data_IF_941848693808
#
_entry.id   IF_941848693808
#
_cell.length_a   1.000
_cell.length_b   1.000
_cell.length_c   1.000
_cell.angle_alpha   90.00
_cell.angle_beta   90.00
_cell.angle_gamma   90.00
#
_symmetry.space_group_name_H-M   'P 1'
#
loop_
_entity.id
_entity.type
_entity.pdbx_description
1 polymer ?
#
# COMPACT_ATOMS: atom_id res chain seq x y z
N UNK A 1 -2.40 -8.04 -69.74
CA UNK A 1 -3.45 -9.17 -70.58
C UNK A 1 -4.15 -9.30 -69.03
N UNK A 2 -5.36 -8.91 -68.88
CA UNK A 2 -6.75 -9.49 -69.02
C UNK A 2 -6.89 -10.89 -68.63
N UNK A 3 -7.66 -11.50 -67.68
CA UNK A 3 -9.16 -11.21 -66.72
C UNK A 3 -9.40 -11.81 -65.74
N UNK A 4 -9.86 -11.13 -64.33
CA UNK A 4 -11.08 -11.37 -64.18
C UNK A 4 -11.18 -12.85 -63.59
N UNK A 5 -11.37 -13.83 -62.37
CA UNK A 5 -12.95 -13.70 -61.84
C UNK A 5 -13.14 -14.54 -60.38
N UNK A 6 -13.84 -13.88 -59.37
CA UNK A 6 -14.44 -14.23 -58.24
C UNK A 6 -14.42 -15.82 -57.94
N UNK A 7 -14.56 -16.37 -56.67
CA UNK A 7 -15.79 -17.73 -56.45
C UNK A 7 -15.77 -17.54 -55.13
N UNK A 8 -16.88 -17.30 -54.04
CA UNK A 8 -17.44 -17.86 -52.98
C UNK A 8 -17.96 -18.61 -53.29
N UNK A 9 -18.22 -20.10 -52.44
CA UNK A 9 -19.06 -20.85 -52.04
C UNK A 9 -18.91 -21.75 -51.16
N UNK A 10 -19.55 -21.36 -49.99
CA UNK A 10 -20.80 -22.07 -48.74
C UNK A 10 -20.01 -23.43 -48.29
N UNK A 11 -20.55 -22.63 -47.08
CA UNK A 11 -20.93 -23.84 -45.56
C UNK A 11 -22.03 -24.68 -46.20
N UNK A 12 -21.27 -26.03 -45.90
CA UNK A 12 -22.28 -27.12 -45.94
C UNK A 12 -21.66 -27.33 -44.60
N UNK A 13 -22.73 -27.29 -43.32
CA UNK A 13 -23.10 -28.43 -42.30
C UNK A 13 -22.91 -29.70 -42.57
N UNK A 14 -22.53 -30.39 -42.57
CA UNK A 14 -22.92 -31.99 -42.51
C UNK A 14 -22.96 -32.48 -40.76
N UNK A 15 -24.23 -33.03 -40.96
CA UNK A 15 -24.61 -33.92 -39.69
C UNK A 15 -23.55 -34.76 -39.24
N UNK A 16 -23.25 -35.24 -37.88
CA UNK A 16 -22.54 -35.96 -37.17
C UNK A 16 -22.92 -36.84 -36.61
N UNK A 17 -23.28 -38.18 -37.76
CA UNK A 17 -23.98 -39.48 -37.32
C UNK A 17 -22.99 -40.26 -36.17
N UNK A 18 -23.64 -40.62 -35.19
CA UNK A 18 -22.76 -40.84 -33.83
C UNK A 18 -22.44 -42.56 -34.17
N UNK A 19 -20.97 -42.65 -34.22
CA UNK A 19 -20.10 -44.43 -34.26
C UNK A 19 -19.41 -44.30 -33.87
N UNK A 20 -19.40 -44.51 -32.62
CA UNK A 20 -18.64 -44.82 -31.25
C UNK A 20 -17.94 -47.15 -31.89
N UNK A 21 -17.14 -47.20 -32.07
CA UNK A 21 -15.89 -47.57 -30.81
C UNK A 21 -14.09 -47.55 -31.15
N UNK A 22 -13.57 -47.87 -30.19
CA UNK A 22 -12.62 -48.50 -29.69
C UNK A 22 -11.37 -47.08 -29.17
N UNK A 23 -11.54 -47.83 -27.80
CA UNK A 23 -10.39 -47.35 -26.58
C UNK A 23 -8.73 -47.20 -27.35
N UNK A 24 -8.43 -46.26 -27.37
CA UNK A 24 -7.23 -46.03 -27.92
C UNK A 24 -6.74 -44.81 -26.81
N UNK A 25 -5.50 -45.21 -25.70
CA UNK A 25 -5.17 -44.07 -25.09
C UNK A 25 -4.70 -43.01 -25.21
N UNK A 26 -5.73 -42.34 -24.36
CA UNK A 26 -5.76 -41.08 -23.70
C UNK A 26 -4.41 -40.28 -23.21
N UNK A 27 -3.37 -39.93 -23.09
CA UNK A 27 -2.17 -39.24 -23.00
C UNK A 27 -3.04 -37.81 -22.62
N UNK A 28 -2.83 -37.74 -20.72
CA UNK A 28 -2.79 -36.81 -20.02
C UNK A 28 -2.31 -35.69 -20.01
N UNK A 29 -2.65 -34.96 -21.07
CA UNK A 29 -1.85 -33.64 -21.07
C UNK A 29 -2.32 -32.65 -20.25
N UNK A 30 -2.16 -32.91 -18.95
CA UNK A 30 -2.33 -31.64 -17.84
C UNK A 30 -1.84 -30.20 -18.45
N UNK A 31 -2.43 -29.68 -19.30
CA UNK A 31 -1.95 -28.25 -19.15
C UNK A 31 -2.84 -27.17 -18.20
N UNK A 32 -1.72 -27.31 -17.96
CA UNK A 32 -1.71 -25.53 -17.02
C UNK A 32 -2.39 -24.95 -17.75
N UNK A 33 -3.98 -24.71 -17.32
CA UNK A 33 -4.96 -23.44 -17.71
C UNK A 33 -4.70 -22.46 -16.73
N UNK A 34 -3.64 -21.90 -17.75
CA UNK A 34 -3.71 -20.53 -17.20
C UNK A 34 -4.62 -19.18 -17.45
N UNK A 35 -5.41 -19.34 -16.38
CA UNK A 35 -6.18 -18.55 -16.00
C UNK A 35 -6.17 -16.99 -16.76
N UNK A 36 -6.99 -16.58 -17.66
CA UNK A 36 -6.19 -15.54 -18.62
C UNK A 36 -7.16 -14.47 -17.94
N UNK A 37 -7.25 -14.09 -16.76
CA UNK A 37 -7.60 -12.82 -15.85
C UNK A 37 -6.79 -11.89 -16.26
N UNK A 38 -6.85 -10.59 -17.19
CA UNK A 38 -6.27 -9.38 -16.96
C UNK A 38 -5.90 -9.02 -15.62
N UNK A 39 -4.14 -8.77 -15.41
CA UNK A 39 -3.78 -8.23 -14.47
C UNK A 39 -4.76 -6.72 -14.38
N UNK A 40 -5.80 -6.67 -13.01
CA UNK A 40 -6.41 -5.46 -13.19
C UNK A 40 -5.14 -4.24 -12.43
N UNK A 41 -5.02 -4.09 -13.59
CA UNK A 41 -3.65 -2.49 -12.63
C UNK A 41 -4.63 -1.59 -12.35
N UNK A 42 -4.85 -1.55 -10.87
CA UNK A 42 -5.17 -0.44 -10.03
C UNK A 42 -5.04 0.94 -10.57
N UNK A 43 -5.72 1.72 -10.70
CA UNK A 43 -5.58 3.23 -10.59
C UNK A 43 -3.88 3.75 -10.27
N UNK A 44 -3.06 4.15 -10.47
CA UNK A 44 -1.85 4.91 -9.91
C UNK A 44 -2.67 6.05 -8.86
N UNK A 45 -1.67 5.91 -7.69
CA UNK A 45 -2.80 6.59 -6.71
C UNK A 45 -1.31 8.15 -7.20
N UNK A 46 -2.19 9.12 -7.20
CA UNK A 46 -2.05 10.48 -7.04
C UNK A 46 -1.08 10.62 -6.15
N UNK A 47 0.22 11.08 -6.22
CA UNK A 47 0.88 11.91 -4.88
C UNK A 47 0.25 13.02 -4.65
N UNK A 48 -0.09 13.17 -3.16
CA UNK A 48 -1.00 14.55 -2.53
C UNK A 48 -0.11 15.35 -2.11
N UNK A 49 -0.39 16.07 -2.12
CA UNK A 49 0.40 17.50 -1.28
C UNK A 49 0.61 16.57 0.15
N UNK A 50 2.06 17.14 0.07
CA UNK A 50 2.38 16.63 2.24
C UNK A 50 1.03 16.79 2.99
N UNK A 51 0.38 17.93 3.02
CA UNK A 51 -0.01 18.50 4.08
C UNK A 51 -2.28 17.62 3.72
N UNK A 52 -1.82 17.14 2.70
CA UNK A 52 -3.14 16.34 2.35
C UNK A 52 -2.86 14.39 2.73
N UNK A 53 -1.56 14.27 3.00
CA UNK A 53 -1.34 12.71 2.92
C UNK A 53 -2.32 12.11 3.63
N UNK A 54 -2.35 11.94 5.11
CA UNK A 54 -3.10 11.27 5.79
C UNK A 54 -4.38 11.58 5.31
N UNK A 55 -5.01 12.12 4.94
CA UNK A 55 -6.77 12.05 4.62
C UNK A 55 -6.55 11.09 2.93
N UNK A 56 -5.60 10.91 2.24
CA UNK A 56 -5.61 9.73 1.30
C UNK A 56 -5.03 8.74 2.12
N UNK A 57 -4.31 8.67 2.76
CA UNK A 57 -3.80 7.09 3.71
C UNK A 57 -5.21 7.08 4.10
N UNK A 58 -6.26 7.37 4.72
CA UNK A 58 -7.52 7.14 5.73
C UNK A 58 -7.98 6.86 4.38
N UNK A 59 -7.81 6.96 3.10
CA UNK A 59 -9.21 6.81 1.89
C UNK A 59 -8.23 4.98 1.67
N UNK A 60 -7.42 5.17 1.35
CA UNK A 60 -6.35 3.72 1.30
C UNK A 60 -6.52 2.60 2.03
N UNK A 61 -6.09 3.35 3.33
CA UNK A 61 -6.06 2.17 4.34
C UNK A 61 -6.94 1.48 4.96
N UNK A 62 -8.28 1.80 5.07
CA UNK A 62 -9.89 1.57 5.40
C UNK A 62 -10.68 1.25 4.36
N UNK A 63 -10.07 1.93 3.12
CA UNK A 63 -10.93 1.74 1.32
C UNK A 63 -12.04 2.64 2.15
N UNK A 64 -11.55 4.08 2.26
CA UNK A 64 -12.86 4.93 3.02
C UNK A 64 -14.00 5.71 2.19
N UNK A 65 -15.12 5.53 1.72
CA UNK A 65 -15.55 6.51 1.22
C UNK A 65 -16.30 7.71 1.72
N UNK A 66 -15.89 7.83 3.01
CA UNK A 66 -16.01 9.70 3.76
C UNK A 66 -14.68 9.96 4.09
N UNK A 67 -15.10 11.17 3.41
CA UNK A 67 -13.91 12.04 2.66
C UNK A 67 -13.53 12.96 4.74
N UNK A 68 -12.36 12.35 4.73
CA UNK A 68 -11.87 12.99 5.88
C UNK A 68 -10.98 14.48 5.65
N UNK A 69 -11.23 15.20 6.64
CA UNK A 69 -10.29 16.62 7.12
C UNK A 69 -8.87 16.13 7.46
N UNK A 70 -8.20 16.49 7.26
CA UNK A 70 -6.66 16.44 7.66
C UNK A 70 -6.38 17.54 8.67
N UNK A 71 -5.73 17.16 9.64
CA UNK A 71 -5.30 18.38 10.38
C UNK A 71 -4.04 17.83 10.76
N UNK A 72 -3.47 19.36 10.18
CA UNK A 72 -1.85 18.85 9.89
C UNK A 72 -1.04 19.65 11.76
N UNK A 73 -0.45 19.05 12.43
CA UNK A 73 -0.09 19.23 13.80
C UNK A 73 1.89 19.53 13.72
N UNK A 74 2.43 20.55 13.86
CA UNK A 74 3.17 21.06 14.15
C UNK A 74 4.48 20.52 15.23
N UNK A 75 3.35 20.43 16.04
CA UNK A 75 4.13 19.83 17.59
C UNK A 75 4.11 18.61 17.87
N UNK A 76 5.07 18.07 17.94
CA UNK A 76 5.31 16.36 18.08
C UNK A 76 4.38 15.92 19.55
N UNK A 77 4.38 16.78 20.09
CA UNK A 77 3.78 16.09 21.89
C UNK A 77 2.69 16.66 21.64
N UNK A 78 2.17 17.43 20.94
CA UNK A 78 0.62 17.80 21.04
C UNK A 78 0.04 16.68 20.05
N UNK A 79 0.54 16.13 19.22
CA UNK A 79 0.17 14.97 18.18
C UNK A 79 -0.07 14.32 18.64
N UNK A 80 1.22 13.12 19.57
CA UNK A 80 1.04 12.46 20.73
C UNK A 80 0.13 11.72 21.33
N UNK A 81 -0.25 13.13 22.07
CA UNK A 81 -1.63 13.03 22.94
C UNK A 81 -3.03 13.22 22.11
N UNK A 82 -3.34 13.70 21.21
CA UNK A 82 -4.55 14.04 20.28
C UNK A 82 -4.55 12.82 19.88
N UNK A 83 -6.36 12.82 19.87
CA UNK A 83 -6.92 11.85 18.55
C UNK A 83 -7.55 12.28 17.64
N UNK A 84 -7.60 11.99 16.00
CA UNK A 84 -8.68 12.70 14.94
C UNK A 84 -9.47 12.30 15.58
N UNK A 85 -10.78 13.36 15.68
CA UNK A 85 -12.30 13.20 15.70
C UNK A 85 -13.14 12.57 14.90
N UNK A 86 -13.89 11.78 15.43
CA UNK A 86 -15.01 10.63 14.03
C UNK A 86 -15.95 12.14 13.87
N UNK A 87 -16.35 13.09 14.54
CA UNK A 87 -17.63 14.22 13.88
C UNK A 87 -16.75 15.22 14.52
N UNK A 88 -16.42 16.41 13.62
CA UNK A 88 -16.17 15.96 12.05
C UNK A 88 -15.62 14.80 11.98
N UNK A 89 -15.56 14.20 10.62
CA UNK A 89 -14.33 13.39 10.32
C UNK A 89 -12.63 13.82 10.04
N UNK A 90 -12.63 13.63 10.52
CA UNK A 90 -11.07 13.87 10.69
C UNK A 90 -9.93 12.62 10.62
N UNK A 91 -8.77 13.32 10.24
CA UNK A 91 -7.33 12.64 10.07
C UNK A 91 -6.56 13.43 11.19
N UNK A 92 -5.51 13.24 11.76
CA UNK A 92 -4.08 13.51 12.03
C UNK A 92 -3.12 13.36 11.35
N UNK A 93 -2.47 14.64 11.19
CA UNK A 93 -0.82 14.57 10.66
C UNK A 93 0.54 14.87 11.32
N UNK A 94 1.18 14.37 11.27
CA UNK A 94 2.55 14.95 11.92
C UNK A 94 3.52 14.47 10.94
N UNK A 95 4.51 15.40 10.71
CA UNK A 95 5.81 15.52 9.31
C UNK A 95 6.76 15.30 10.31
N UNK A 96 7.57 14.43 9.95
CA UNK A 96 9.03 14.21 10.63
C UNK A 96 9.78 14.59 9.75
N UNK A 97 10.68 15.46 10.10
CA UNK A 97 11.59 16.53 8.46
C UNK A 97 13.31 15.57 9.28
N UNK A 98 13.81 15.91 7.97
CA UNK A 98 15.44 14.86 8.19
C UNK A 98 16.28 16.41 8.48
N UNK A 99 15.78 17.33 8.41
CA UNK A 99 16.53 18.68 8.48
C UNK A 99 15.54 19.58 9.78
N UNK A 100 16.51 20.41 10.89
CA UNK A 100 16.08 21.44 11.44
C UNK A 100 14.95 22.32 10.77
N UNK A 101 15.45 23.06 9.32
CA UNK A 101 14.73 23.91 9.41
C UNK A 101 13.25 23.30 8.68
N UNK A 102 13.09 22.03 8.68
CA UNK A 102 11.63 21.33 8.57
C UNK A 102 11.86 22.02 6.49
N UNK A 103 12.14 21.65 5.77
CA UNK A 103 12.13 21.46 4.66
C UNK A 103 12.45 20.51 3.35
N UNK A 104 13.01 19.37 4.28
CA UNK A 104 13.06 17.92 4.64
C UNK A 104 12.37 16.82 4.59
N UNK A 105 11.00 16.87 4.69
CA UNK A 105 10.14 15.65 5.09
C UNK A 105 10.72 14.46 4.73
N UNK A 106 10.55 13.49 5.90
CA UNK A 106 11.43 12.25 5.77
C UNK A 106 10.53 11.66 5.95
N UNK A 107 9.41 11.91 7.36
CA UNK A 107 8.45 10.94 7.37
C UNK A 107 7.42 11.24 7.76
N UNK A 108 5.95 10.74 7.49
CA UNK A 108 4.59 11.38 7.90
C UNK A 108 3.90 10.41 8.84
N UNK A 109 3.41 10.74 9.72
CA UNK A 109 2.98 9.88 10.57
C UNK A 109 1.19 9.96 10.86
N UNK A 110 0.75 9.40 10.23
CA UNK A 110 -1.22 9.23 10.47
C UNK A 110 -1.65 8.53 11.50
N UNK A 111 -2.62 9.64 11.95
CA UNK A 111 -3.43 9.13 13.26
C UNK A 111 -4.92 9.12 12.52
N UNK A 112 -5.53 7.81 12.08
CA UNK A 112 -6.19 7.55 10.98
C UNK A 112 -7.54 6.58 11.73
N UNK A 113 -8.98 6.80 11.39
CA UNK A 113 -9.87 5.76 11.75
C UNK A 113 -9.73 4.57 11.06
N UNK A 114 -9.81 3.24 11.63
CA UNK A 114 -9.84 1.69 11.59
C UNK A 114 -11.56 1.58 10.46
N UNK A 115 -11.13 1.15 9.78
CA UNK A 115 -12.78 0.57 8.68
C UNK A 115 -13.67 0.11 9.35
N UNK A 116 -13.92 -0.88 10.51
CA UNK A 116 -14.99 -1.26 11.65
C UNK A 116 -15.52 0.24 12.22
N UNK A 117 -14.41 1.03 12.49
CA UNK A 117 -14.82 2.59 13.31
C UNK A 117 -15.95 3.08 12.15
N UNK A 118 -15.25 3.39 11.20
CA UNK A 118 -16.06 4.10 9.86
C UNK A 118 -17.11 3.41 9.97
N UNK A 119 -17.64 2.22 9.76
CA UNK A 119 -18.33 1.49 9.36
C UNK A 119 -19.80 1.81 10.39
N UNK A 120 -19.12 1.47 11.29
CA UNK A 120 -19.92 1.84 12.54
C UNK A 120 -20.58 2.95 12.71
N UNK A 121 -19.56 3.90 12.47
CA UNK A 121 -20.27 5.56 12.56
C UNK A 121 -21.39 5.84 11.37
N UNK A 122 -20.89 5.71 10.25
CA UNK A 122 -21.21 5.86 9.09
C UNK A 122 -22.02 4.65 7.47
N UNK A 123 -22.08 3.76 8.50
CA UNK A 123 -23.07 2.51 8.33
C UNK A 123 -22.23 1.70 7.13
N UNK A 124 -22.67 0.23 7.31
CA UNK A 124 -21.84 -0.69 6.63
C UNK A 124 -21.06 -0.59 5.35
N UNK A 125 -21.46 0.48 4.20
CA UNK A 125 -20.56 0.43 3.02
C UNK A 125 -19.70 1.46 2.82
N UNK A 126 -19.71 2.15 3.88
CA UNK A 126 -18.69 3.62 4.46
C UNK A 126 -17.01 3.15 4.09
N UNK A 127 -16.89 1.77 4.64
CA UNK A 127 -15.34 1.57 4.34
C UNK A 127 -15.36 0.40 4.06
N UNK A 128 -14.36 -0.66 3.06
CA UNK A 128 -13.79 -1.26 2.74
C UNK A 128 -13.03 -2.60 3.70
N UNK A 129 -12.50 -2.99 3.28
CA UNK A 129 -11.52 -4.12 3.78
C UNK A 129 -10.43 -3.05 4.44
N UNK A 130 -9.39 -3.16 5.57
CA UNK A 130 -8.30 -2.94 5.55
C UNK A 130 -7.29 -3.53 5.24
N UNK A 131 -6.14 -2.36 4.63
CA UNK A 131 -5.06 -2.85 4.14
C UNK A 131 -3.74 -1.99 5.26
N UNK A 132 -2.54 -3.30 4.83
CA UNK A 132 -1.39 -2.68 5.85
C UNK A 132 -0.98 -0.99 5.28
N UNK A 133 -0.18 -0.68 6.19
CA UNK A 133 0.74 0.44 6.25
C UNK A 133 1.86 0.58 4.60
N UNK A 134 2.53 -0.61 5.04
CA UNK A 134 3.46 -0.98 3.84
C UNK A 134 2.94 -1.24 2.46
N UNK A 135 1.47 -1.68 2.18
CA UNK A 135 0.92 -1.67 0.86
C UNK A 135 0.50 -0.30 0.66
N UNK A 136 1.08 0.64 1.24
CA UNK A 136 0.32 2.54 1.38
C UNK A 136 1.86 2.99 0.78
N UNK A 137 3.19 2.17 1.15
CA UNK A 137 4.28 2.65 0.97
C UNK A 137 4.30 1.90 -0.16
N UNK A 138 4.23 0.38 -1.16
CA UNK A 138 4.01 0.29 -2.34
C UNK A 138 3.20 1.45 -3.16
N UNK A 139 2.66 2.00 -2.84
CA UNK A 139 1.93 2.80 -3.84
C UNK A 139 2.74 3.80 -4.22
N UNK A 140 3.31 4.60 -2.28
CA UNK A 140 3.74 5.67 -2.82
C UNK A 140 5.46 5.72 -3.43
N UNK A 141 5.74 4.83 -3.87
CA UNK A 141 6.75 4.01 -3.97
C UNK A 141 6.66 3.89 -6.02
N UNK A 142 5.49 3.48 -6.12
CA UNK A 142 4.92 3.31 -8.07
C UNK A 142 4.63 4.62 -8.23
N UNK A 143 3.94 5.50 -7.09
CA UNK A 143 3.26 6.96 -7.71
C UNK A 143 5.32 7.60 -8.14
N UNK A 144 5.52 7.76 -6.76
CA UNK A 144 7.33 8.27 -7.08
C UNK A 144 7.87 7.45 -8.25
N UNK A 145 8.05 6.39 -8.47
CA UNK A 145 8.61 5.77 -9.75
C UNK A 145 8.11 6.29 -11.12
N UNK A 146 6.67 6.64 -10.69
CA UNK A 146 6.19 7.50 -12.81
C UNK A 146 6.78 9.01 -12.77
N UNK A 147 7.36 9.44 -11.57
CA UNK A 147 7.74 11.03 -11.34
C UNK A 147 9.08 11.24 -11.85
N UNK A 148 9.86 9.64 -12.24
CA UNK A 148 11.04 9.56 -12.58
C UNK A 148 11.09 9.52 -13.84
N UNK A 149 12.44 10.51 -14.65
CA UNK A 149 13.02 10.02 -15.81
C UNK A 149 13.83 8.58 -15.88
N UNK A 150 14.18 8.15 -16.77
CA UNK A 150 14.55 6.98 -17.55
C UNK A 150 16.28 7.43 -16.83
N UNK A 151 16.38 8.81 -17.37
CA UNK A 151 17.79 8.77 -16.40
C UNK A 151 18.21 8.66 -14.62
N UNK A 152 16.85 9.16 -14.62
CA UNK A 152 17.38 8.84 -13.12
C UNK A 152 17.21 7.52 -12.49
N UNK A 153 16.08 6.65 -13.18
CA UNK A 153 15.88 5.14 -12.84
C UNK A 153 16.96 4.36 -12.87
N UNK A 154 18.02 4.37 -14.25
CA UNK A 154 19.41 3.79 -14.62
C UNK A 154 20.49 4.21 -13.42
N UNK A 155 20.62 5.49 -13.27
CA UNK A 155 21.43 6.25 -12.30
C UNK A 155 21.11 5.48 -10.55
N UNK A 156 19.63 5.07 -10.10
CA UNK A 156 19.29 4.54 -8.88
C UNK A 156 20.75 3.83 -8.20
N UNK A 157 20.99 4.27 -6.94
CA UNK A 157 22.22 3.74 -6.29
C UNK A 157 21.69 2.29 -5.75
N UNK A 158 20.24 1.72 -5.86
CA UNK A 158 20.49 0.23 -5.28
C UNK A 158 20.62 -0.55 -6.68
N UNK A 159 21.19 -1.76 -6.78
CA UNK A 159 21.57 -2.50 -7.37
C UNK A 159 21.20 -4.12 -7.26
N UNK A 160 20.60 -4.21 -6.23
CA UNK A 160 20.05 -5.96 -5.96
C UNK A 160 19.43 -6.36 -6.94
N UNK A 161 19.14 -7.78 -7.07
CA UNK A 161 18.40 -8.47 -7.59
C UNK A 161 17.13 -7.75 -7.87
N UNK A 162 16.51 -7.20 -6.39
CA UNK A 162 14.96 -6.51 -6.40
C UNK A 162 15.63 -5.00 -5.63
N UNK A 163 15.93 -4.41 -6.84
CA UNK A 163 15.91 -2.69 -6.16
C UNK A 163 15.91 -2.51 -5.24
N UNK A 164 14.18 -2.61 -5.04
CA UNK A 164 13.73 -2.04 -3.85
C UNK A 164 12.45 -2.90 -3.19
N UNK A 165 13.07 -3.20 -1.94
CA UNK A 165 12.13 -4.08 -1.45
C UNK A 165 11.17 -3.62 0.03
N UNK A 166 9.80 -4.05 -0.29
CA UNK A 166 8.96 -3.22 0.74
C UNK A 166 8.55 -4.09 1.40
N UNK A 167 8.85 -4.25 3.35
CA UNK A 167 8.60 -4.86 4.48
C UNK A 167 7.34 -4.78 4.72
N UNK A 168 7.33 -6.17 5.58
CA UNK A 168 5.77 -6.36 6.46
C UNK A 168 6.20 -4.88 7.45
N UNK A 169 4.89 -3.96 8.19
CA UNK A 169 4.57 -3.17 9.15
C UNK A 169 5.27 -3.94 10.15
N UNK A 170 6.19 -2.88 11.10
CA UNK A 170 6.59 -2.67 12.43
C UNK A 170 5.22 -2.80 13.23
N UNK A 171 4.51 -3.81 13.49
CA UNK A 171 3.31 -3.71 14.12
C UNK A 171 3.46 -3.09 16.02
N UNK A 172 3.79 -1.95 16.23
CA UNK A 172 3.74 -1.52 17.76
C UNK A 172 1.99 -2.20 18.58
N UNK A 173 2.66 -2.69 19.79
CA UNK A 173 1.48 -3.07 20.69
C UNK A 173 0.54 -2.15 21.20
N UNK A 174 1.31 -0.71 21.70
CA UNK A 174 0.81 -0.11 22.25
C UNK A 174 1.14 1.53 21.65
N UNK A 175 0.69 2.87 22.01
CA UNK A 175 0.52 4.04 21.54
C UNK A 175 1.83 4.66 21.50
N UNK A 176 2.41 3.86 23.27
CA UNK A 176 3.63 4.38 23.64
C UNK A 176 4.94 3.79 22.43
N UNK A 177 4.84 2.18 22.26
CA UNK A 177 5.40 1.65 21.34
C UNK A 177 5.08 2.32 19.93
N UNK A 178 3.98 2.47 19.60
CA UNK A 178 4.12 3.52 18.00
C UNK A 178 4.34 4.67 18.16
N UNK A 179 5.17 5.65 19.29
CA UNK A 179 6.03 6.47 19.44
C UNK A 179 7.36 6.49 19.15
N UNK A 180 7.54 5.32 19.47
CA UNK A 180 9.37 5.01 19.30
C UNK A 180 10.21 4.92 18.27
N UNK A 181 11.08 5.32 18.26
CA UNK A 181 12.06 5.49 17.40
C UNK A 181 11.84 4.19 16.50
N UNK A 182 11.87 3.88 14.97
CA UNK A 182 11.90 2.98 14.37
C UNK A 182 12.96 3.25 12.89
N UNK A 183 13.62 2.01 12.48
CA UNK A 183 14.59 1.82 11.08
C UNK A 183 13.38 1.85 9.93
N UNK A 184 12.94 3.08 9.29
CA UNK A 184 12.23 3.20 8.08
C UNK A 184 12.59 2.55 6.79
N UNK A 185 14.21 3.01 6.48
CA UNK A 185 14.80 2.83 5.26
C UNK A 185 16.44 2.09 5.53
N UNK A 186 16.55 1.40 5.00
CA UNK A 186 18.21 0.58 4.77
C UNK A 186 18.50 0.50 3.87
N UNK A 187 19.79 0.27 3.19
CA UNK A 187 20.49 -0.90 2.78
C UNK A 187 20.70 -1.97 3.07
N UNK A 188 20.10 -3.41 2.45
CA UNK A 188 21.29 -4.44 2.83
C UNK A 188 22.50 -5.07 2.41
N UNK A 189 23.08 -6.09 2.77
CA UNK A 189 24.22 -6.58 2.17
C UNK A 189 24.32 -6.58 0.87
N UNK A 190 23.51 -7.19 0.35
CA UNK A 190 22.77 -7.05 -1.11
C UNK A 190 22.69 -5.76 -2.39
N UNK A 191 23.01 -4.58 -1.47
CA UNK A 191 22.76 -3.47 -1.96
C UNK A 191 20.83 -2.88 -2.47
N UNK A 192 19.93 -4.06 -1.81
CA UNK A 192 18.68 -3.77 -2.30
C UNK A 192 18.15 -2.63 -0.60
N UNK A 193 17.67 -1.70 -1.63
CA UNK A 193 16.78 -0.55 -0.66
C UNK A 193 15.77 -1.45 0.05
N UNK A 194 15.72 -1.17 1.50
CA UNK A 194 14.42 -1.99 2.24
C UNK A 194 13.22 -0.54 3.16
N UNK A 195 12.27 -0.64 2.85
CA UNK A 195 11.26 0.20 3.40
C UNK A 195 10.65 -0.23 4.03
N UNK A 196 10.29 0.18 5.52
CA UNK A 196 9.31 -0.51 6.28
C UNK A 196 8.52 0.58 6.72
N UNK A 197 7.21 -0.18 7.01
CA UNK A 197 6.34 1.04 8.09
C UNK A 197 6.09 0.75 9.47
N UNK A 198 5.38 1.54 10.13
CA UNK A 198 5.54 0.83 11.56
C UNK A 198 3.73 1.28 11.67
N UNK A 199 3.08 0.03 12.50
CA UNK A 199 1.28 0.04 12.22
C UNK A 199 0.91 0.41 13.76
N UNK A 200 -0.02 0.61 14.23
CA UNK A 200 -0.34 0.94 15.15
C UNK A 200 -1.89 0.26 14.96
N UNK A 201 -3.08 -1.02 15.29
CA UNK A 201 -4.57 -0.77 15.26
C UNK A 201 -5.06 -1.13 16.94
N UNK A 202 -5.47 0.04 17.39
CA UNK A 202 -6.41 0.31 18.18
C UNK A 202 -7.91 -0.55 18.38
N UNK A 203 -7.41 -1.74 19.30
CA UNK A 203 -8.70 -2.73 19.24
C UNK A 203 -9.86 -1.73 20.15
N UNK A 204 -11.60 -1.94 19.30
CA UNK A 204 -12.42 -1.13 19.96
C UNK A 204 -12.41 -1.98 21.55
N UNK A 205 -12.64 -1.18 22.66
CA UNK A 205 -12.85 -2.31 24.09
C UNK A 205 -14.49 -3.10 23.33
N UNK A 206 -14.23 -3.87 24.15
CA UNK A 206 -15.66 -4.76 23.84
C UNK A 206 -16.83 -4.55 24.64
N UNK A 207 -17.57 -4.13 24.13
CA UNK A 207 -18.75 -3.30 24.77
C UNK A 207 -19.51 -3.96 26.60
N UNK A 208 -18.72 -3.37 27.19
CA UNK A 208 -19.60 -3.69 28.83
C UNK A 208 -20.23 -2.11 28.78
N UNK A 209 -21.13 -1.90 28.85
CA UNK A 209 -22.14 -0.70 29.07
C UNK A 209 -21.27 0.38 29.30
N UNK A 210 -20.86 1.07 28.50
CA UNK A 210 -20.95 3.09 28.95
C UNK A 210 -20.66 3.75 27.85
N UNK A 211 -20.34 5.21 27.86
CA UNK A 211 -20.73 5.91 26.58
C UNK A 211 -19.04 6.54 26.43
N UNK A 212 -18.11 5.39 26.21
CA UNK A 212 -16.82 6.11 25.90
C UNK A 212 -16.61 5.95 24.50
N UNK A 213 -16.98 6.75 23.77
CA UNK A 213 -17.54 7.48 22.35
C UNK A 213 -15.97 7.88 21.65
N UNK A 214 -15.03 7.58 22.69
CA UNK A 214 -13.62 7.55 21.69
C UNK A 214 -12.63 6.53 22.22
N UNK A 215 -13.48 5.47 22.64
CA UNK A 215 -12.30 4.48 22.78
C UNK A 215 -11.98 3.48 21.95
N UNK A 216 -10.82 3.59 21.36
CA UNK A 216 -10.07 2.61 19.95
C UNK A 216 -10.58 2.83 18.56
N UNK A 217 -10.65 1.75 18.09
CA UNK A 217 -10.91 1.92 16.48
C UNK A 217 -9.53 2.66 15.88
N UNK A 218 -8.61 3.45 16.26
CA UNK A 218 -7.73 3.85 15.55
C UNK A 218 -7.14 2.84 14.73
N UNK A 219 -6.55 3.66 13.44
CA UNK A 219 -5.30 2.94 12.62
C UNK A 219 -4.04 3.62 12.56
N UNK A 220 -2.75 3.88 13.00
CA UNK A 220 -2.11 4.81 12.75
C UNK A 220 -0.69 4.10 12.08
N UNK A 221 0.13 4.82 11.16
CA UNK A 221 0.57 4.85 10.51
C UNK A 221 2.13 5.75 10.69
N UNK A 222 2.94 4.75 10.34
CA UNK A 222 4.20 6.19 10.21
C UNK A 222 4.50 5.60 8.62
N UNK A 223 5.07 6.50 8.00
CA UNK A 223 4.77 6.16 6.00
C UNK A 223 6.14 7.05 5.56
N UNK A 224 6.77 6.54 4.59
CA UNK A 224 7.79 7.24 4.14
C UNK A 224 7.01 8.39 3.18
N UNK A 225 8.04 9.68 3.76
CA UNK A 225 7.36 11.00 2.68
C UNK A 225 7.67 10.73 1.16
N UNK A 226 6.76 10.95 0.55
CA UNK A 226 7.50 11.04 -1.29
C UNK A 226 8.26 11.59 -1.55
N UNK A 227 8.54 12.56 -1.26
CA UNK A 227 9.86 13.77 -1.32
C UNK A 227 11.11 13.17 -0.94
N UNK A 228 10.99 12.20 0.19
CA UNK A 228 12.39 11.37 1.08
C UNK A 228 12.27 10.25 0.00
N UNK A 229 11.50 9.57 -0.45
CA UNK A 229 11.52 8.35 -1.28
C UNK A 229 11.81 8.57 -3.06
N UNK A 230 12.06 9.77 -3.50
CA UNK A 230 12.26 10.45 -4.32
C UNK A 230 14.15 10.72 -4.10
N UNK A 231 14.49 11.34 -3.28
CA UNK A 231 16.14 11.89 -2.77
C UNK A 231 16.57 10.77 -2.47
N UNK A 232 16.13 9.57 -2.02
CA UNK A 232 16.75 8.36 -1.84
C UNK A 232 16.77 7.54 -3.21
N UNK A 233 16.18 7.23 -3.89
CA UNK A 233 16.38 6.52 -5.27
C UNK A 233 16.87 7.71 -6.11
N UNK A 234 17.10 8.65 -6.46
CA UNK A 234 17.84 9.46 -6.99
C UNK A 234 19.34 9.73 -6.38
N UNK A 235 19.56 9.06 -4.79
CA UNK A 235 21.17 9.18 -4.30
C UNK A 235 21.33 10.31 -3.51
N UNK A 236 20.64 11.07 -3.79
CA UNK A 236 20.56 12.97 -2.67
C UNK A 236 21.00 12.27 -1.52
N UNK A 237 20.33 11.17 -0.71
CA UNK A 237 20.39 10.49 0.63
C UNK A 237 21.15 9.33 0.32
N UNK A 238 22.00 9.48 1.92
CA UNK A 238 23.04 8.49 1.85
C UNK A 238 22.12 7.97 3.58
N UNK A 239 21.99 6.81 3.01
CA UNK A 239 21.60 5.81 3.68
C UNK A 239 22.84 4.82 4.85
N UNK A 240 22.44 4.05 6.20
CA UNK A 240 23.35 3.15 6.69
C UNK A 240 23.31 2.38 6.06
N UNK A 241 23.92 1.59 5.96
CA UNK A 241 24.12 0.19 5.90
C UNK A 241 24.23 -0.77 6.98
N UNK A 242 22.80 -1.35 7.03
CA UNK A 242 22.14 -2.45 8.49
C UNK A 242 21.47 -3.49 8.26
N UNK A 243 21.36 -4.55 8.64
CA UNK A 243 20.27 -4.94 8.33
C UNK A 243 19.04 -4.66 9.15
N UNK A 244 17.85 -5.09 8.90
CA UNK A 244 16.97 -4.52 9.50
C UNK A 244 16.75 -6.18 11.27
N UNK A 245 16.75 -5.74 12.27
CA UNK A 245 16.70 -6.40 13.41
C UNK A 245 16.07 -7.37 12.86
N UNK A 246 16.38 -8.63 12.59
CA UNK A 246 14.80 -9.83 12.53
C UNK A 246 14.59 -9.94 13.71
N UNK A 247 13.51 -9.21 13.58
CA UNK A 247 12.89 -9.26 14.93
C UNK A 247 10.79 -8.96 14.46
N UNK A 248 10.23 -10.01 14.02
CA UNK A 248 8.70 -10.09 13.68
C UNK A 248 8.64 -10.84 12.24
N UNK A 249 9.02 -12.37 12.14
CA UNK A 249 8.77 -13.64 11.72
C UNK A 249 7.60 -13.81 12.30
N UNK A 250 6.14 -13.21 12.13
CA UNK A 250 5.03 -13.43 12.94
C UNK A 250 4.99 -15.01 12.26
N UNK A 251 5.05 -15.94 13.36
CA UNK A 251 4.79 -17.20 12.87
C UNK A 251 3.19 -17.25 12.72
N UNK A 252 3.07 -17.20 11.14
CA UNK A 252 1.78 -18.14 10.62
C UNK A 252 1.66 -19.52 11.08
N UNK A 253 0.96 -19.85 12.13
CA UNK A 253 0.41 -21.14 12.52
C UNK A 253 -1.12 -20.76 12.66
#
# INVERSE_FOLDING_TARGET
MKHIIRGFGELTARTISCLAPSVTAAILLSGCASDPRPLVVGTPMTLPNVSEHCAVAQKEIATSRVPARNVVMTDYQAFARAKPSMKPFETMQYVGYADEKRMKPRMISCKLHSADRIRAEYGATAAGESTTCARLNRRTLDAVMLTLTDRQKKKMPFKGTVPVMLDADEVAPTEARWHETFTMVQTDAGGTLRIRAKSLREVAPVRVGTKAKNAGGGQYCHLIAPDYLKRILTGEVQLPKSEFPEGSRSASR
#
